data_IF_407007181933
#
_entry.id   IF_407007181933
#
_cell.length_a   1.000
_cell.length_b   1.000
_cell.length_c   1.000
_cell.angle_alpha   90.00
_cell.angle_beta   90.00
_cell.angle_gamma   90.00
#
_symmetry.space_group_name_H-M   'P 1'
#
loop_
_entity.id
_entity.type
_entity.pdbx_description
1 polymer ?
#
# COMPACT_ATOMS: atom_id res chain seq x y z
N UNK A 1 18.07 6.08 5.89
CA UNK A 1 16.74 6.76 6.48
C UNK A 1 16.12 6.34 7.03
N UNK A 2 15.10 5.00 6.56
CA UNK A 2 14.31 4.73 7.54
C UNK A 2 14.74 3.89 8.53
N UNK A 3 15.40 2.97 8.66
CA UNK A 3 16.61 2.69 9.57
C UNK A 3 16.56 3.44 11.02
N UNK A 4 17.43 4.38 10.58
CA UNK A 4 17.60 5.21 11.53
C UNK A 4 15.93 6.37 12.32
N UNK A 5 15.11 6.05 11.21
CA UNK A 5 13.86 6.80 11.83
C UNK A 5 12.99 6.40 12.40
N UNK A 6 12.54 5.05 12.13
CA UNK A 6 12.01 4.04 12.59
C UNK A 6 12.86 3.27 13.92
N UNK A 7 13.90 3.43 14.04
CA UNK A 7 14.58 3.04 15.56
C UNK A 7 14.65 1.48 15.24
N UNK A 8 15.27 1.04 13.93
CA UNK A 8 14.93 -0.12 13.98
C UNK A 8 16.11 -1.26 14.27
N UNK A 9 17.23 -0.51 14.87
CA UNK A 9 18.11 -1.62 15.56
C UNK A 9 18.11 -2.14 16.88
N UNK A 10 18.07 -3.24 17.44
CA UNK A 10 18.45 -3.65 17.95
C UNK A 10 19.24 -3.09 19.19
N UNK A 11 19.52 -3.56 20.71
CA UNK A 11 20.35 -3.09 21.18
C UNK A 11 21.75 -3.37 20.95
N UNK A 12 21.51 -4.53 20.29
CA UNK A 12 23.58 -5.18 20.11
C UNK A 12 24.19 -4.86 18.92
N UNK A 13 23.17 -4.15 18.30
CA UNK A 13 23.61 -3.64 16.27
C UNK A 13 23.72 -5.17 15.11
N UNK A 14 22.96 -6.27 15.74
CA UNK A 14 22.74 -7.29 15.64
C UNK A 14 21.85 -7.63 14.36
N UNK A 15 20.58 -6.84 14.79
CA UNK A 15 19.21 -7.57 14.43
C UNK A 15 18.29 -5.91 13.61
N UNK A 16 17.41 -5.91 12.77
CA UNK A 16 16.74 -5.05 12.03
C UNK A 16 14.81 -5.24 12.70
N UNK A 17 14.65 -4.59 13.04
CA UNK A 17 13.15 -4.50 13.49
C UNK A 17 12.06 -4.70 12.10
N UNK A 18 11.35 -5.91 12.41
CA UNK A 18 10.56 -5.75 11.36
C UNK A 18 8.82 -5.60 12.00
N UNK A 19 8.53 -4.27 11.02
CA UNK A 19 7.44 -3.58 11.18
C UNK A 19 6.18 -5.06 11.40
N UNK A 20 6.32 -5.63 10.35
CA UNK A 20 5.08 -6.18 10.11
C UNK A 20 4.87 -8.08 11.26
N UNK A 21 5.98 -8.24 11.33
CA UNK A 21 6.27 -9.91 12.04
C UNK A 21 6.49 -9.25 14.17
N UNK A 22 7.26 -7.84 14.16
CA UNK A 22 7.20 -7.42 15.19
C UNK A 22 8.34 -7.99 16.15
N UNK A 23 9.33 -8.39 15.48
CA UNK A 23 10.17 -9.17 16.02
C UNK A 23 11.92 -8.34 15.26
N UNK A 24 13.14 -8.22 15.99
CA UNK A 24 13.96 -8.12 15.36
C UNK A 24 14.71 -9.76 14.30
N UNK A 25 14.84 -9.26 13.15
CA UNK A 25 15.10 -10.04 11.96
C UNK A 25 16.75 -10.09 12.02
N UNK A 26 17.60 -10.97 11.19
CA UNK A 26 19.01 -11.14 11.03
C UNK A 26 18.94 -9.87 9.55
N UNK A 27 19.60 -8.96 9.59
CA UNK A 27 19.59 -7.86 8.57
C UNK A 27 19.49 -7.87 6.97
N UNK A 28 20.37 -9.07 6.70
CA UNK A 28 19.75 -9.98 5.23
C UNK A 28 18.80 -10.11 4.82
N UNK A 29 17.92 -10.31 5.96
CA UNK A 29 16.11 -10.53 5.60
C UNK A 29 15.08 -9.52 5.47
N UNK A 30 15.75 -8.33 5.93
CA UNK A 30 14.66 -6.91 6.37
C UNK A 30 14.75 -6.01 5.27
N UNK A 31 13.82 -5.86 3.95
CA UNK A 31 13.57 -4.49 3.41
C UNK A 31 12.67 -3.46 3.62
N UNK A 32 13.46 -2.56 2.90
CA UNK A 32 12.25 -0.90 3.06
C UNK A 32 11.16 -1.30 1.78
N UNK A 33 10.17 -0.94 2.56
CA UNK A 33 9.26 -0.87 1.28
C UNK A 33 8.42 0.63 1.48
N UNK A 34 8.43 1.42 0.11
CA UNK A 34 7.82 2.12 -0.28
C UNK A 34 6.70 1.95 -0.35
N UNK A 35 5.52 3.00 0.22
CA UNK A 35 3.89 2.64 -0.50
C UNK A 35 3.81 3.37 -1.27
N UNK A 36 4.50 4.43 -1.63
CA UNK A 36 4.53 4.94 -3.22
C UNK A 36 6.17 5.04 -3.63
N UNK A 37 6.61 4.67 -4.77
CA UNK A 37 7.85 4.35 -5.51
C UNK A 37 8.46 5.33 -5.49
N UNK A 38 9.69 5.11 -4.59
CA UNK A 38 11.02 6.29 -4.76
C UNK A 38 11.66 6.62 -6.03
N UNK A 39 11.18 5.69 -6.99
CA UNK A 39 11.30 5.92 -8.72
C UNK A 39 10.92 7.06 -9.16
N UNK A 40 9.60 6.76 -8.29
CA UNK A 40 8.87 8.29 -8.79
C UNK A 40 9.09 9.80 -8.20
N UNK A 41 9.90 10.67 -8.73
CA UNK A 41 10.19 11.92 -7.94
C UNK A 41 9.52 12.66 -7.72
N UNK A 42 9.38 13.32 -6.33
CA UNK A 42 9.15 14.12 -5.21
C UNK A 42 8.05 15.20 -5.95
N UNK A 43 7.68 15.64 -7.28
CA UNK A 43 7.48 16.28 -8.18
C UNK A 43 6.07 15.52 -8.81
N UNK A 44 6.07 14.46 -8.85
CA UNK A 44 5.17 13.42 -8.90
C UNK A 44 4.33 12.93 -7.94
N UNK A 45 5.01 12.57 -6.43
CA UNK A 45 4.01 12.70 -5.30
C UNK A 45 3.10 13.81 -4.97
N UNK A 46 3.71 15.42 -5.31
CA UNK A 46 3.32 16.79 -5.20
C UNK A 46 1.95 16.38 -5.74
N UNK A 47 1.92 15.84 -7.00
CA UNK A 47 0.82 15.80 -7.87
C UNK A 47 -0.15 14.79 -7.22
N UNK A 48 -0.28 14.08 -7.03
CA UNK A 48 -0.94 12.77 -6.40
C UNK A 48 -1.69 13.37 -4.91
N UNK A 49 -0.63 14.13 -4.01
CA UNK A 49 -1.13 14.34 -2.62
C UNK A 49 -0.98 15.71 -2.41
N UNK A 50 -0.53 16.38 -3.60
CA UNK A 50 -0.76 17.91 -3.15
C UNK A 50 0.86 18.00 -2.29
N UNK A 51 0.88 19.74 -2.57
CA UNK A 51 2.11 20.20 -1.98
C UNK A 51 2.80 19.86 -0.34
N UNK A 52 1.42 19.44 0.19
CA UNK A 52 1.45 18.99 1.74
C UNK A 52 2.73 17.74 1.85
N UNK A 53 2.84 16.95 0.34
CA UNK A 53 3.54 15.91 0.73
C UNK A 53 4.98 16.20 0.46
N UNK A 54 5.52 17.82 0.27
CA UNK A 54 6.97 17.62 0.16
C UNK A 54 7.69 17.10 1.25
N UNK A 55 9.03 16.64 0.75
CA UNK A 55 9.96 16.21 1.72
C UNK A 55 9.62 14.66 2.06
N UNK A 56 8.43 13.71 1.74
CA UNK A 56 7.55 12.70 2.23
C UNK A 56 8.04 11.40 1.28
N UNK A 57 8.75 11.95 0.30
CA UNK A 57 9.47 10.73 -0.58
C UNK A 57 9.94 9.75 -0.08
N UNK A 58 10.89 9.89 0.41
CA UNK A 58 11.72 9.32 0.89
C UNK A 58 11.72 9.07 2.62
N UNK A 59 10.83 9.71 3.66
CA UNK A 59 10.67 9.84 4.64
C UNK A 59 9.89 8.49 5.18
N UNK A 60 9.83 8.14 7.16
CA UNK A 60 9.45 7.11 7.56
C UNK A 60 7.70 7.19 7.54
N UNK A 61 6.89 8.35 6.73
CA UNK A 61 5.54 8.51 6.17
C UNK A 61 5.46 7.76 4.98
N UNK A 62 6.23 7.91 4.13
CA UNK A 62 6.53 6.81 3.16
C UNK A 62 6.52 5.38 3.11
N UNK A 63 7.56 5.01 4.04
CA UNK A 63 7.80 3.08 4.33
C UNK A 63 7.78 2.65 5.56
N UNK A 64 8.04 1.08 5.24
CA UNK A 64 8.15 0.36 6.49
C UNK A 64 9.24 -0.52 6.08
N UNK A 65 9.66 -1.14 7.69
CA UNK A 65 10.86 -2.17 7.17
C UNK A 65 10.24 -3.43 7.68
N UNK A 66 10.45 -4.51 7.31
CA UNK A 66 9.60 -5.61 6.62
C UNK A 66 10.93 -6.76 6.68
N UNK A 67 10.48 -8.08 6.72
CA UNK A 67 10.99 -9.19 5.74
C UNK A 67 10.86 -10.03 4.59
N UNK A 68 12.13 -9.80 3.62
CA UNK A 68 12.10 -9.40 2.48
C UNK A 68 10.53 -10.46 1.87
N UNK A 69 10.50 -11.81 2.01
CA UNK A 69 9.08 -12.48 1.62
C UNK A 69 8.06 -11.73 2.03
N UNK A 70 7.56 -11.09 2.68
CA UNK A 70 6.47 -10.07 3.39
C UNK A 70 6.49 -9.12 1.99
N UNK A 71 7.64 -8.02 1.91
CA UNK A 71 7.73 -6.98 0.77
C UNK A 71 7.18 -7.24 -0.58
N UNK A 72 7.86 -8.74 -0.94
CA UNK A 72 7.37 -9.03 -2.05
C UNK A 72 6.18 -8.89 -2.69
N UNK A 73 5.19 -9.53 -1.46
CA UNK A 73 3.85 -9.88 -1.32
C UNK A 73 3.03 -8.07 -1.43
N UNK A 74 3.56 -7.09 -0.47
CA UNK A 74 3.27 -6.01 -0.33
C UNK A 74 3.41 -5.23 -1.97
N UNK A 75 4.68 -5.73 -2.84
CA UNK A 75 4.96 -5.12 -4.21
C UNK A 75 4.02 -5.04 -5.00
N UNK A 76 3.78 -6.81 -4.82
CA UNK A 76 2.45 -7.32 -5.50
C UNK A 76 1.59 -7.04 -5.45
N UNK A 77 1.08 -6.69 -4.43
CA UNK A 77 -0.32 -6.13 -3.85
C UNK A 77 -0.95 -7.10 -3.52
N UNK A 78 -0.59 -8.33 -3.46
CA UNK A 78 -1.03 -9.33 -2.29
C UNK A 78 -1.32 -9.34 -0.81
N UNK A 79 -0.99 -8.69 -0.67
CA UNK A 79 -0.90 -8.08 0.91
C UNK A 79 -0.91 -6.28 1.39
N UNK A 80 -2.09 -5.96 1.83
CA UNK A 80 -2.09 -4.33 1.84
C UNK A 80 -1.93 -3.97 3.77
N UNK A 81 -1.91 -3.29 3.86
CA UNK A 81 -2.06 -2.33 5.55
C UNK A 81 -3.72 -1.61 5.09
N UNK A 82 -4.69 -1.95 6.48
CA UNK A 82 -5.84 -1.06 6.60
C UNK A 82 -4.99 -0.29 8.27
N UNK A 83 -5.94 0.52 8.33
CA UNK A 83 -6.33 1.35 9.84
C UNK A 83 -7.02 0.67 10.61
N UNK A 84 -6.95 0.48 12.06
CA UNK A 84 -7.66 -0.50 13.05
C UNK A 84 -8.80 0.37 13.21
N UNK A 85 -8.49 1.70 13.34
CA UNK A 85 -9.52 2.35 13.65
C UNK A 85 -9.90 3.68 13.26
N UNK A 86 -10.55 4.94 13.26
CA UNK A 86 -10.80 6.11 12.42
C UNK A 86 -9.89 6.78 12.33
N UNK A 87 -8.90 6.63 10.42
CA UNK A 87 -8.20 7.02 9.86
C UNK A 87 -7.67 8.56 10.10
N UNK A 88 -8.23 9.24 10.97
CA UNK A 88 -8.12 10.46 11.05
C UNK A 88 -7.57 10.90 12.27
N UNK A 89 -7.50 9.77 12.95
CA UNK A 89 -7.27 9.64 14.68
C UNK A 89 -6.35 8.99 15.22
N UNK A 90 -6.24 7.64 14.12
CA UNK A 90 -5.05 7.05 15.08
C UNK A 90 -3.86 6.23 14.04
N UNK A 91 -2.77 6.37 14.21
CA UNK A 91 -1.50 5.79 14.11
C UNK A 91 -1.27 4.00 14.20
N UNK A 92 -2.45 3.40 14.29
CA UNK A 92 -2.58 2.03 14.04
C UNK A 92 -3.18 1.52 12.99
N UNK A 93 -2.27 0.56 12.43
CA UNK A 93 -2.47 -0.13 11.25
C UNK A 93 -2.22 -1.80 11.48
N UNK A 94 -3.25 -2.45 11.04
CA UNK A 94 -3.17 -3.82 10.76
C UNK A 94 -2.95 -4.62 9.19
N UNK A 95 -2.01 -5.56 9.01
CA UNK A 95 -1.96 -6.47 7.38
C UNK A 95 -3.20 -6.98 7.57
N UNK A 96 -3.62 -6.68 6.10
CA UNK A 96 -4.21 -7.81 5.31
C UNK A 96 -4.23 -8.46 4.42
N UNK A 97 -4.29 -9.47 4.33
CA UNK A 97 -3.62 -10.48 3.35
C UNK A 97 -4.89 -10.67 2.35
N UNK A 98 -5.10 -10.60 1.19
CA UNK A 98 -5.88 -9.86 0.06
C UNK A 98 -5.61 -11.67 -0.92
N UNK A 99 -4.86 -12.20 -1.03
CA UNK A 99 -4.63 -13.46 -1.69
C UNK A 99 -4.50 -14.55 -0.35
N UNK A 100 -6.36 -15.14 -0.26
CA UNK A 100 -6.26 -16.23 0.33
C UNK A 100 -5.74 -17.31 -0.09
N UNK A 101 -4.73 -17.37 -1.10
CA UNK A 101 -3.98 -18.73 -1.16
C UNK A 101 -2.99 -18.36 -0.80
N UNK A 102 -2.57 -17.58 -0.27
CA UNK A 102 -1.55 -16.97 0.27
C UNK A 102 -1.47 -17.31 2.18
N UNK A 103 -2.22 -17.30 2.24
CA UNK A 103 -2.73 -17.72 3.86
C UNK A 103 -1.97 -18.86 4.38
N UNK A 104 -1.97 -20.28 3.55
CA UNK A 104 -1.40 -21.19 3.79
C UNK A 104 -0.38 -21.73 3.09
N UNK A 105 0.69 -20.32 2.88
CA UNK A 105 2.25 -20.50 2.48
C UNK A 105 3.12 -19.77 3.72
N UNK A 106 4.05 -20.36 3.66
CA UNK A 106 5.54 -20.36 4.67
C UNK A 106 5.37 -18.71 4.65
N UNK A 107 5.59 -18.31 5.59
CA UNK A 107 6.52 -17.25 5.68
C UNK A 107 7.91 -16.78 5.28
N UNK A 108 8.75 -17.85 5.95
CA UNK A 108 10.10 -18.33 5.80
C UNK A 108 10.23 -19.40 5.51
N UNK A 109 11.32 -20.21 4.83
CA UNK A 109 12.28 -21.53 4.41
C UNK A 109 12.57 -22.61 5.70
N UNK A 110 11.54 -23.34 6.09
CA UNK A 110 12.01 -24.11 7.11
C UNK A 110 10.62 -23.56 8.26
N UNK A 111 9.87 -22.60 8.11
CA UNK A 111 9.18 -22.05 9.45
C UNK A 111 7.83 -22.70 9.05
N UNK A 112 7.61 -23.02 10.21
CA UNK A 112 5.89 -23.41 10.36
C UNK A 112 5.21 -22.37 10.03
N UNK A 113 5.25 -20.92 10.14
CA UNK A 113 4.52 -20.06 10.56
C UNK A 113 4.44 -19.81 9.34
N UNK A 114 3.33 -19.97 8.81
CA UNK A 114 2.21 -19.16 7.33
C UNK A 114 1.91 -17.69 7.50
N UNK A 115 1.59 -16.85 6.08
CA UNK A 115 0.78 -15.82 5.85
C UNK A 115 -0.60 -15.77 6.95
N UNK A 116 -0.77 -16.48 7.33
CA UNK A 116 -1.87 -16.66 8.24
C UNK A 116 -2.02 -15.76 9.60
N UNK A 117 -0.87 -15.63 9.86
CA UNK A 117 -0.17 -15.21 11.36
C UNK A 117 0.00 -13.60 11.07
N UNK A 118 -0.28 -12.81 10.23
CA UNK A 118 0.05 -11.88 9.51
C UNK A 118 -1.30 -11.32 9.03
N UNK A 119 -2.22 -11.69 8.96
CA UNK A 119 -3.67 -11.76 8.87
C UNK A 119 -3.95 -11.03 9.97
N UNK A 120 -4.68 -9.86 10.03
CA UNK A 120 -5.47 -9.15 11.17
C UNK A 120 -4.30 -8.73 12.08
N UNK A 121 -3.04 -8.66 11.87
CA UNK A 121 -2.12 -8.84 12.62
C UNK A 121 -1.77 -7.19 13.05
N UNK A 122 -1.95 -6.34 14.13
CA UNK A 122 -1.38 -5.12 13.91
C UNK A 122 0.20 -5.06 14.00
N UNK A 123 0.81 -3.95 13.11
CA UNK A 123 1.73 -3.63 13.08
C UNK A 123 2.95 -3.24 14.49
N UNK A 124 3.46 -3.09 14.37
CA UNK A 124 4.66 -2.85 15.70
C UNK A 124 6.12 -2.11 15.22
N UNK A 125 5.65 -0.83 16.01
CA UNK A 125 7.45 -0.24 15.71
C UNK A 125 7.71 0.09 17.07
N UNK A 126 8.90 0.68 16.91
CA UNK A 126 9.99 1.39 18.02
C UNK A 126 9.99 2.64 18.54
N UNK A 127 9.62 3.31 17.25
CA UNK A 127 9.85 4.79 17.53
C UNK A 127 8.00 4.95 17.20
N UNK A 128 8.04 6.85 17.19
CA UNK A 128 6.68 7.27 16.95
C UNK A 128 6.67 7.42 15.30
N UNK A 129 7.65 7.21 14.58
CA UNK A 129 7.33 6.97 13.06
C UNK A 129 6.16 5.82 12.80
N UNK A 130 5.28 6.56 11.79
CA UNK A 130 4.49 6.24 11.11
C UNK A 130 3.90 6.19 9.70
N UNK A 131 3.48 5.20 9.21
CA UNK A 131 3.23 5.50 7.57
C UNK A 131 1.80 6.62 7.78
N UNK A 132 1.94 7.61 6.65
CA UNK A 132 0.56 8.83 6.57
C UNK A 132 -0.46 7.76 5.86
N UNK A 133 -1.30 8.10 6.15
CA UNK A 133 -2.68 7.44 5.91
C UNK A 133 -2.83 7.64 3.85
N UNK A 134 -2.31 8.95 3.38
CA UNK A 134 -2.27 8.96 2.42
C UNK A 134 -1.72 7.86 1.71
N UNK A 135 -0.56 7.76 1.80
CA UNK A 135 0.38 6.51 0.94
C UNK A 135 -0.25 4.98 1.21
N UNK A 136 -0.57 4.68 2.42
CA UNK A 136 -1.46 3.32 2.70
C UNK A 136 -2.56 3.29 2.23
N UNK A 137 -3.22 4.33 1.91
CA UNK A 137 -4.35 4.25 1.02
C UNK A 137 -4.41 4.09 -0.67
N UNK A 138 -3.04 4.65 -0.64
CA UNK A 138 -2.83 4.82 -2.42
C UNK A 138 -2.41 3.18 -2.52
N UNK A 139 -1.66 2.57 -1.84
CA UNK A 139 -1.36 1.11 -1.95
C UNK A 139 -2.14 -0.04 -1.88
N UNK A 140 -3.10 0.63 -1.13
CA UNK A 140 -4.36 -0.27 -0.71
C UNK A 140 -5.14 0.00 -2.18
N UNK A 141 -5.50 1.24 -2.80
CA UNK A 141 -6.26 1.56 -3.73
C UNK A 141 -6.01 0.44 -5.46
N UNK A 142 -4.54 0.89 -5.18
CA UNK A 142 -3.49 0.40 -6.42
C UNK A 142 -3.88 -1.27 -6.22
N UNK A 143 -3.90 -1.84 -4.95
CA UNK A 143 -4.56 -3.50 -4.68
C UNK A 143 -5.61 -3.67 -5.46
N UNK A 144 -6.63 -3.20 -4.47
CA UNK A 144 -8.39 -3.56 -5.34
C UNK A 144 -8.44 -3.30 -6.88
N UNK A 145 -7.80 -2.26 -7.25
CA UNK A 145 -7.93 -2.29 -8.70
C UNK A 145 -7.45 -3.40 -9.29
N UNK A 146 -6.14 -3.85 -8.76
CA UNK A 146 -5.26 -4.65 -9.56
C UNK A 146 -6.00 -6.45 -9.49
N UNK A 147 -6.67 -5.89 -7.82
CA UNK A 147 -7.68 -7.63 -7.89
C UNK A 147 -9.31 -7.42 -8.87
N UNK A 148 -9.58 -6.42 -8.91
CA UNK A 148 -10.62 -5.74 -9.66
C UNK A 148 -10.73 -6.27 -11.48
N UNK A 149 -9.16 -5.80 -11.71
CA UNK A 149 -8.52 -6.22 -13.03
C UNK A 149 -8.25 -7.47 -13.17
N UNK A 150 -8.13 -8.56 -12.47
CA UNK A 150 -7.85 -10.06 -12.99
C UNK A 150 -8.67 -10.25 -12.14
N UNK A 151 -9.92 -10.27 -11.66
CA UNK A 151 -11.09 -10.60 -11.71
C UNK A 151 -12.34 -10.61 -12.25
N UNK A 152 -12.70 -11.84 -13.04
CA UNK A 152 -14.03 -11.86 -13.56
C UNK A 152 -14.56 -11.28 -12.76
N UNK A 153 -15.17 -10.56 -12.61
CA UNK A 153 -16.13 -9.46 -11.54
C UNK A 153 -17.10 -10.22 -10.38
N UNK A 154 -17.09 -11.56 -10.30
CA UNK A 154 -17.73 -12.52 -9.36
C UNK A 154 -17.09 -12.74 -8.32
N UNK A 155 -15.87 -12.46 -7.70
CA UNK A 155 -15.24 -13.00 -7.02
C UNK A 155 -14.55 -11.92 -5.80
N UNK A 156 -15.11 -10.62 -6.09
CA UNK A 156 -15.05 -9.77 -4.94
C UNK A 156 -16.14 -10.39 -4.22
N UNK A 157 -15.51 -10.99 -3.70
CA UNK A 157 -16.35 -11.37 -2.31
C UNK A 157 -16.45 -10.45 -1.28
N UNK A 158 -18.05 -10.92 -0.66
CA UNK A 158 -18.48 -10.06 0.53
C UNK A 158 -17.72 -9.90 1.70
N UNK A 159 -17.09 -10.25 1.61
CA UNK A 159 -15.51 -10.31 2.90
C UNK A 159 -14.95 -9.01 2.87
N UNK A 160 -14.52 -8.92 1.50
CA UNK A 160 -13.54 -7.78 1.18
C UNK A 160 -14.39 -6.88 2.13
N UNK A 161 -13.68 -5.69 3.29
CA UNK A 161 -13.99 -5.10 3.93
C UNK A 161 -13.53 -3.67 2.71
N UNK A 162 -14.57 -3.16 2.33
CA UNK A 162 -14.75 -1.84 1.71
C UNK A 162 -14.89 -0.49 2.47
N UNK A 163 -15.47 -0.90 3.77
CA UNK A 163 -15.50 -0.10 4.45
C UNK A 163 -14.34 0.33 5.52
N UNK A 164 -13.26 -0.51 5.19
CA UNK A 164 -11.79 -0.83 6.33
C UNK A 164 -11.56 1.02 5.75
N UNK A 165 -11.62 1.76 4.63
CA UNK A 165 -11.62 3.21 4.39
C UNK A 165 -13.02 4.12 4.21
N UNK A 166 -13.33 5.25 5.01
CA UNK A 166 -14.47 5.74 5.21
C UNK A 166 -14.37 6.72 3.49
N UNK A 167 -15.42 6.95 3.03
CA UNK A 167 -15.81 7.88 1.87
C UNK A 167 -14.93 9.52 1.96
N UNK A 168 -14.77 9.80 3.05
CA UNK A 168 -14.50 11.09 3.92
C UNK A 168 -13.07 11.00 3.42
N UNK A 169 -11.97 10.16 3.65
CA UNK A 169 -10.84 9.70 3.67
C UNK A 169 -10.58 9.73 2.06
N UNK A 170 -11.52 9.03 1.36
CA UNK A 170 -10.95 9.10 -0.04
C UNK A 170 -10.82 10.12 -0.51
N UNK A 171 -11.86 11.10 -0.43
CA UNK A 171 -11.60 12.68 -0.89
C UNK A 171 -10.48 13.66 -0.14
N UNK A 172 -9.89 13.25 0.79
CA UNK A 172 -8.60 14.01 1.18
C UNK A 172 -7.35 13.83 0.98
N UNK A 173 -7.08 12.90 0.54
CA UNK A 173 -6.11 12.18 0.37
C UNK A 173 -5.39 12.27 -1.54
N UNK A 174 -6.17 11.99 -2.07
CA UNK A 174 -5.89 11.79 -3.59
C UNK A 174 -6.50 13.22 -4.52
N UNK A 175 -5.74 13.28 -5.34
CA UNK A 175 -6.14 14.19 -6.33
C UNK A 175 -6.91 13.47 -7.47
N UNK A 176 -8.25 13.60 -7.60
CA UNK A 176 -9.49 12.66 -8.04
C UNK A 176 -9.40 12.59 -9.77
N UNK A 177 -8.21 13.69 -10.36
CA UNK A 177 -8.05 13.39 -11.82
C UNK A 177 -6.75 12.34 -11.84
N UNK A 178 -5.64 12.32 -11.00
CA UNK A 178 -4.70 11.28 -10.95
C UNK A 178 -5.36 9.89 -10.80
N UNK A 179 -6.68 9.73 -9.95
CA UNK A 179 -7.07 8.29 -9.49
C UNK A 179 -7.66 7.56 -10.72
N UNK A 180 -8.29 8.57 -11.53
CA UNK A 180 -8.78 7.82 -12.43
C UNK A 180 -8.07 7.90 -13.39
N UNK A 181 -7.41 7.95 -14.01
CA UNK A 181 -6.43 7.73 -14.90
C UNK A 181 -5.39 6.57 -14.36
N UNK A 182 -4.74 6.67 -13.25
CA UNK A 182 -4.17 5.13 -12.48
C UNK A 182 -5.29 3.86 -12.97
N UNK A 183 -6.24 4.25 -12.69
CA UNK A 183 -7.21 3.03 -12.84
C UNK A 183 -7.11 2.66 -14.39
N UNK A 184 -7.54 3.57 -14.95
CA UNK A 184 -7.23 3.00 -17.02
C UNK A 184 -6.14 2.35 -17.30
N UNK A 185 -5.01 3.10 -16.72
CA UNK A 185 -3.79 2.48 -16.61
C UNK A 185 -2.97 1.02 -16.16
N UNK A 186 -3.68 0.99 -14.90
CA UNK A 186 -3.73 -0.35 -13.88
C UNK A 186 -4.59 -1.86 -14.75
N UNK A 187 -5.67 -1.03 -15.16
CA UNK A 187 -6.94 -1.96 -15.51
C UNK A 187 -7.20 -2.69 -16.69
N UNK A 188 -6.60 -2.40 -17.63
CA UNK A 188 -6.78 -2.12 -19.28
C UNK A 188 -7.98 -2.60 -19.09
N UNK A 189 -9.39 -2.20 -18.14
CA UNK A 189 -10.67 -2.10 -18.49
C UNK A 189 -10.77 -1.07 -19.62
N UNK A 190 -11.78 -1.20 -20.83
CA UNK A 190 -12.23 -0.30 -21.45
C UNK A 190 -12.93 0.99 -20.80
N UNK A 191 -13.22 2.01 -20.92
CA UNK A 191 -13.98 2.69 -20.74
C UNK A 191 -15.56 2.56 -20.08
N UNK A 192 -16.00 1.82 -20.91
CA UNK A 192 -16.98 1.02 -20.10
C UNK A 192 -17.13 0.66 -18.60
N UNK A 193 -15.96 -0.51 -17.99
CA UNK A 193 -16.11 -0.89 -16.88
C UNK A 193 -16.04 -0.07 -16.00
N UNK A 194 -15.26 1.50 -15.82
CA UNK A 194 -14.98 1.95 -15.08
C UNK A 194 -16.13 2.20 -14.47
N UNK A 195 -17.15 3.42 -14.87
CA UNK A 195 -18.14 3.48 -13.83
C UNK A 195 -18.94 2.80 -12.77
N UNK A 196 -18.35 1.33 -13.16
CA UNK A 196 -18.86 0.38 -11.93
C UNK A 196 -18.21 -0.15 -10.89
N UNK A 197 -16.71 0.31 -11.36
CA UNK A 197 -15.67 0.58 -10.95
C UNK A 197 -15.43 1.65 -9.93
N UNK A 198 -15.76 3.07 -10.31
CA UNK A 198 -15.97 4.18 -9.94
C UNK A 198 -17.07 4.11 -8.87
N UNK A 199 -18.20 3.86 -9.53
CA UNK A 199 -19.50 3.92 -8.44
C UNK A 199 -19.33 2.91 -7.34
N UNK A 200 -18.70 1.55 -7.26
CA UNK A 200 -18.59 0.84 -6.07
C UNK A 200 -16.77 1.53 -5.42
N UNK A 201 -16.22 1.82 -5.95
CA UNK A 201 -15.03 2.43 -4.77
C UNK A 201 -14.87 3.58 -4.63
N UNK A 202 -15.43 5.15 -5.64
CA UNK A 202 -15.42 6.51 -5.42
C UNK A 202 -16.91 7.22 -4.97
N UNK A 203 -18.31 6.56 -5.52
CA UNK A 203 -19.60 7.19 -4.90
C UNK A 203 -19.39 8.58 -6.43
N UNK A 204 -20.82 8.80 -6.30
CA UNK A 204 -21.71 9.18 -7.35
C UNK A 204 -21.36 10.70 -7.88
N UNK A 205 -20.56 11.32 -6.90
CA UNK A 205 -20.38 13.03 -7.08
C UNK A 205 -18.89 13.77 -7.01
N UNK A 206 -18.09 13.40 -7.77
CA UNK A 206 -16.73 14.33 -8.35
C UNK A 206 -16.44 13.59 -9.48
N UNK A 207 -16.85 15.15 -10.14
CA UNK A 207 -16.04 15.15 -11.43
C UNK A 207 -15.71 16.42 -11.62
N UNK A 208 -14.13 16.87 -12.81
CA UNK A 208 -13.79 17.72 -13.24
C UNK A 208 -12.45 17.11 -13.96
N UNK A 209 -12.49 17.33 -14.87
CA UNK A 209 -11.02 16.67 -15.51
C UNK A 209 -10.05 17.40 -15.85
N UNK A 210 -8.93 16.58 -15.91
CA UNK A 210 -7.30 16.92 -15.86
C UNK A 210 -6.59 16.56 -16.89
N UNK A 211 -5.46 16.83 -17.23
CA UNK A 211 -4.60 16.49 -18.31
C UNK A 211 -3.74 15.69 -18.09
N UNK A 212 -3.60 14.69 -17.25
CA UNK A 212 -2.39 13.83 -16.60
C UNK A 212 -2.18 12.54 -16.98
N UNK A 213 -2.57 12.36 -18.04
CA UNK A 213 -2.00 11.23 -18.63
C UNK A 213 -0.63 10.36 -18.55
N UNK A 214 0.16 11.33 -18.84
CA UNK A 214 1.85 11.31 -18.67
C UNK A 214 2.29 10.26 -17.49
N UNK A 215 1.37 10.98 -16.34
CA UNK A 215 1.73 11.37 -14.78
C UNK A 215 1.52 9.75 -14.22
N UNK A 216 -0.14 9.40 -14.82
CA UNK A 216 -0.58 7.94 -14.18
C UNK A 216 0.07 6.63 -15.44
N UNK A 217 0.78 6.82 -16.43
CA UNK A 217 1.53 5.47 -16.89
C UNK A 217 2.95 5.80 -16.43
N UNK A 218 3.85 7.40 -16.02
CA UNK A 218 5.06 6.42 -15.26
C UNK A 218 4.57 5.93 -13.90
N UNK A 219 3.81 6.27 -13.02
CA UNK A 219 3.34 5.59 -11.86
C UNK A 219 2.99 3.99 -12.58
N UNK A 220 2.84 3.38 -13.21
CA UNK A 220 2.37 2.15 -13.61
C UNK A 220 3.31 1.13 -13.91
N UNK A 221 4.15 2.14 -14.91
CA UNK A 221 5.00 1.59 -14.78
C UNK A 221 6.58 1.65 -13.83
N UNK A 222 6.70 2.62 -12.92
CA UNK A 222 7.19 2.71 -11.58
C UNK A 222 6.95 1.41 -10.86
N UNK A 223 5.54 1.04 -10.64
CA UNK A 223 4.88 -0.37 -9.99
C UNK A 223 5.32 -1.58 -10.91
N UNK A 224 5.22 -1.78 -11.99
CA UNK A 224 5.38 -2.66 -12.56
C UNK A 224 7.34 -3.04 -12.56
N UNK A 225 8.09 -1.81 -12.66
CA UNK A 225 9.66 -1.96 -12.27
C UNK A 225 9.86 -2.56 -10.85
N UNK A 226 9.29 -2.56 -10.36
CA UNK A 226 9.33 -2.97 -8.58
C UNK A 226 8.80 -3.96 -8.61
N UNK A 227 8.00 -4.64 -9.28
CA UNK A 227 7.51 -6.13 -9.18
C UNK A 227 8.42 -6.73 -10.26
N UNK A 228 9.41 -6.57 -10.65
CA UNK A 228 10.49 -7.45 -11.93
C UNK A 228 11.84 -7.60 -11.15
N UNK A 229 12.06 -6.74 -9.72
CA UNK A 229 13.23 -6.66 -9.17
C UNK A 229 12.83 -7.63 -7.92
#
# INVERSE_FOLDING_TARGET
>A
MLIRDHHAKDPYEQGLWCNVLGEYLEPSTIEPFDFFPHLLREEIMQKFFGSSSANELYSPRNGLLMNRRIEKHFCEFSIVIVPINDPMTHRRWKTMVLNKRLLNEQISEGSSETFKIIHDKELTFKGKARPAARYAYFHYMVAMMKIAATTELGILSSDYQTNCWDEPTFRRYLVFDSLSKLTEEIGKCTLSELPEIRKRFFGQSAWETGNEETTAKLVVDALNKRMQG
#
